data_IF_349425517104
#
_entry.id   IF_349425517104
#
_cell.length_a   1.000
_cell.length_b   1.000
_cell.length_c   1.000
_cell.angle_alpha   90.00
_cell.angle_beta   90.00
_cell.angle_gamma   90.00
#
_symmetry.space_group_name_H-M   'P 1'
#
loop_
_entity.id
_entity.type
_entity.pdbx_description
1 polymer ?
#
# COMPACT_ATOMS: atom_id res chain seq x y z
N UNK A 1 4.29 12.27 8.85
CA UNK A 1 5.16 10.51 9.82
C UNK A 1 3.90 9.98 10.35
N UNK A 2 3.38 8.78 9.60
CA UNK A 2 3.96 7.87 8.26
C UNK A 2 2.82 7.61 8.30
N UNK A 3 2.00 6.98 6.87
CA UNK A 3 0.51 6.43 6.69
C UNK A 3 0.69 4.68 6.56
N UNK A 4 1.54 4.12 6.56
CA UNK A 4 1.28 2.66 6.68
C UNK A 4 2.76 2.15 6.70
N UNK A 5 3.04 1.22 7.92
CA UNK A 5 3.63 0.18 8.08
C UNK A 5 3.45 -0.72 9.09
N UNK A 6 3.69 -1.25 8.22
CA UNK A 6 3.03 -3.29 9.19
C UNK A 6 2.90 -4.22 7.90
N UNK A 7 2.82 -5.79 8.46
CA UNK A 7 2.84 -6.58 7.76
C UNK A 7 1.36 -6.44 7.17
N UNK A 8 1.59 -7.55 5.79
CA UNK A 8 0.37 -7.59 4.87
C UNK A 8 0.85 -9.46 4.67
N UNK A 9 -0.13 -9.83 5.07
CA UNK A 9 -0.03 -11.75 4.03
C UNK A 9 -0.19 -11.43 3.16
N UNK A 10 1.00 -12.38 2.03
CA UNK A 10 0.85 -12.60 1.14
C UNK A 10 -0.09 -13.85 0.65
N UNK A 11 0.33 -14.80 -0.38
CA UNK A 11 -0.05 -15.82 -0.93
C UNK A 11 0.36 -17.03 -0.24
N UNK A 12 1.70 -16.89 0.65
CA UNK A 12 3.20 -17.84 0.64
C UNK A 12 3.63 -17.13 2.64
N UNK A 13 4.20 -16.15 2.40
CA UNK A 13 5.06 -15.59 3.20
C UNK A 13 3.70 -13.88 3.28
N UNK A 14 4.10 -13.66 4.99
CA UNK A 14 4.13 -11.98 5.22
C UNK A 14 5.08 -11.20 4.82
N UNK A 15 4.49 -10.00 4.40
CA UNK A 15 5.91 -8.87 3.91
C UNK A 15 5.29 -7.48 4.81
N UNK A 16 6.44 -6.86 4.84
CA UNK A 16 6.24 -5.77 5.68
C UNK A 16 6.32 -4.73 4.75
N UNK A 17 4.99 -3.92 4.55
CA UNK A 17 5.32 -2.90 4.03
C UNK A 17 5.66 -1.45 4.83
N UNK A 18 6.42 -0.36 4.29
CA UNK A 18 6.67 0.74 4.63
C UNK A 18 6.45 2.24 3.58
N UNK A 19 5.15 2.74 3.69
CA UNK A 19 4.95 4.04 2.75
C UNK A 19 5.13 5.35 3.83
N UNK A 20 6.02 5.41 3.64
CA UNK A 20 6.65 6.61 4.42
C UNK A 20 6.78 7.63 4.03
N UNK A 21 6.30 7.81 2.94
CA UNK A 21 6.42 9.48 2.42
C UNK A 21 5.98 9.48 0.62
N UNK A 22 5.50 10.67 0.65
CA UNK A 22 4.53 10.44 -1.06
C UNK A 22 5.16 9.61 -2.18
N UNK A 23 6.54 9.94 -2.13
CA UNK A 23 7.04 9.44 -3.74
C UNK A 23 6.98 7.87 -3.18
N UNK A 24 7.41 7.32 -2.62
CA UNK A 24 7.31 5.50 -2.05
C UNK A 24 5.46 5.67 -2.31
N UNK A 25 4.70 6.05 -1.67
CA UNK A 25 3.37 5.73 -1.97
C UNK A 25 2.96 6.00 -3.55
N UNK A 26 3.41 6.79 -4.76
CA UNK A 26 2.95 6.84 -5.54
C UNK A 26 3.74 5.76 -6.50
N UNK A 27 5.00 5.54 -6.03
CA UNK A 27 5.96 4.31 -7.08
C UNK A 27 5.00 2.75 -6.31
N UNK A 28 4.74 3.09 -5.03
CA UNK A 28 4.30 1.84 -4.89
C UNK A 28 2.86 1.21 -5.76
N UNK A 29 2.19 2.03 -5.70
CA UNK A 29 0.90 2.23 -6.85
C UNK A 29 0.82 2.01 -7.64
N UNK A 30 2.30 2.51 -8.44
CA UNK A 30 2.25 2.40 -10.06
C UNK A 30 3.11 1.28 -10.37
N UNK A 31 3.62 0.44 -9.11
CA UNK A 31 4.05 -0.93 -9.28
C UNK A 31 2.68 -2.04 -9.01
N UNK A 32 1.58 -1.30 -8.43
CA UNK A 32 0.61 -2.31 -8.09
C UNK A 32 -0.42 -2.23 -9.49
N UNK A 33 -0.30 -1.54 -10.12
CA UNK A 33 -0.65 -1.44 -10.99
C UNK A 33 -2.04 -0.29 -10.96
N UNK A 34 -2.13 -0.25 -9.85
CA UNK A 34 -3.63 0.87 -9.87
C UNK A 34 -2.69 2.47 -9.50
N UNK A 35 -1.95 3.65 -10.04
CA UNK A 35 -1.88 4.47 -9.81
C UNK A 35 -3.06 5.56 -9.44
N UNK A 36 -4.68 5.33 -10.36
CA UNK A 36 -5.52 5.91 -9.70
C UNK A 36 -5.98 6.06 -8.62
N UNK A 37 -5.78 4.59 -7.65
CA UNK A 37 -6.31 4.67 -6.37
C UNK A 37 -5.13 5.81 -5.68
N UNK A 38 -3.84 5.63 -6.07
CA UNK A 38 -2.84 6.87 -5.31
C UNK A 38 -3.53 8.17 -5.66
N UNK A 39 -3.74 8.51 -6.75
CA UNK A 39 -4.35 10.03 -6.97
C UNK A 39 -5.79 10.60 -6.83
N UNK A 40 -6.33 9.73 -5.63
CA UNK A 40 -7.54 10.15 -5.21
C UNK A 40 -7.25 11.15 -4.05
N UNK A 41 -8.15 12.42 -4.11
CA UNK A 41 -8.35 13.57 -3.74
C UNK A 41 -7.88 12.75 -2.46
N UNK A 42 -8.78 11.97 -1.88
CA UNK A 42 -8.89 11.43 -0.73
C UNK A 42 -7.70 11.17 0.24
N UNK A 43 -6.54 10.95 -1.06
CA UNK A 43 -5.48 10.58 -0.53
C UNK A 43 -4.35 11.74 -0.50
N UNK A 44 -4.47 12.65 -0.97
CA UNK A 44 -3.85 13.93 -1.37
C UNK A 44 -3.01 14.41 0.05
N UNK A 45 -3.15 14.05 0.99
CA UNK A 45 -2.18 14.42 2.07
C UNK A 45 -1.96 13.25 3.34
N UNK A 46 -0.76 13.15 3.70
CA UNK A 46 -0.42 12.27 5.04
C UNK A 46 -1.50 12.16 5.66
N UNK A 47 -2.07 12.90 6.39
CA UNK A 47 -3.05 13.26 7.40
C UNK A 47 -4.37 12.41 6.98
N UNK A 48 -4.70 12.75 5.64
CA UNK A 48 -5.84 12.12 5.20
C UNK A 48 -5.56 10.54 4.98
N UNK A 49 -4.70 10.05 4.36
CA UNK A 49 -4.32 8.83 4.31
C UNK A 49 -3.96 8.46 5.54
N UNK A 50 -3.88 8.81 6.69
CA UNK A 50 -4.03 8.54 7.95
C UNK A 50 -5.61 7.91 8.57
N UNK A 51 -6.55 8.84 8.42
CA UNK A 51 -7.55 8.62 8.55
C UNK A 51 -8.11 7.78 7.83
N UNK A 52 -7.99 7.48 6.48
CA UNK A 52 -8.18 6.49 6.04
C UNK A 52 -7.84 5.03 5.71
N UNK A 53 -6.75 5.06 6.59
CA UNK A 53 -5.53 4.32 6.89
C UNK A 53 -6.36 2.50 6.82
N UNK A 54 -7.51 2.44 7.44
CA UNK A 54 -8.09 0.69 7.48
C UNK A 54 -8.30 0.51 6.13
N UNK A 55 -9.50 1.52 5.75
CA UNK A 55 -9.55 1.33 4.13
C UNK A 55 -8.32 1.27 3.06
N UNK A 56 -7.46 2.08 3.27
CA UNK A 56 -5.90 1.96 2.62
C UNK A 56 -5.38 0.31 2.94
N UNK A 57 -4.86 -0.09 4.34
CA UNK A 57 -4.84 -1.36 4.45
C UNK A 57 -5.75 -2.75 3.53
N UNK A 58 -7.26 -2.42 4.01
CA UNK A 58 -7.90 -3.48 3.68
C UNK A 58 -7.79 -3.99 1.77
N UNK A 59 -7.49 -2.90 1.15
CA UNK A 59 -7.55 -2.48 -0.13
C UNK A 59 -6.01 -3.18 -0.53
N UNK A 60 -4.75 -2.86 0.00
CA UNK A 60 -3.65 -3.77 0.13
C UNK A 60 -3.47 -5.01 0.29
N UNK A 61 -4.48 -5.24 1.02
CA UNK A 61 -4.54 -6.60 1.78
C UNK A 61 -5.24 -7.78 0.72
N UNK A 62 -6.12 -7.00 0.11
CA UNK A 62 -6.54 -7.73 -0.86
C UNK A 62 -6.31 -7.96 -2.45
N UNK A 63 -5.33 -6.77 -2.39
CA UNK A 63 -4.18 -7.10 -3.88
C UNK A 63 -3.06 -7.99 -3.36
N UNK A 64 -2.24 -7.93 -2.39
CA UNK A 64 -1.15 -8.33 -1.93
C UNK A 64 -1.38 -10.16 -1.52
N UNK A 65 -2.78 -10.17 -1.22
CA UNK A 65 -2.62 -11.60 -1.12
C UNK A 65 -3.17 -12.76 -2.48
N UNK A 66 -3.26 -11.96 -3.32
CA UNK A 66 -3.47 -12.85 -5.31
C UNK A 66 -1.86 -13.09 -5.32
N UNK A 67 -0.86 -12.62 -4.90
CA UNK A 67 0.43 -13.27 -5.38
C UNK A 67 1.77 -13.86 -4.01
N UNK A 68 2.23 -14.53 -4.65
CA UNK A 68 3.37 -14.72 -3.53
C UNK A 68 4.51 -13.58 -3.26
N UNK A 69 4.90 -13.56 -2.10
CA UNK A 69 5.78 -12.57 -1.86
C UNK A 69 6.88 -12.26 -2.26
N UNK A 70 7.75 -13.26 -3.25
CA UNK A 70 8.40 -13.61 -3.95
C UNK A 70 8.19 -12.70 -5.20
N UNK A 71 6.96 -12.46 -5.59
CA UNK A 71 6.65 -11.91 -6.84
C UNK A 71 6.75 -10.36 -6.79
N UNK A 72 6.05 -10.10 -5.76
CA UNK A 72 6.20 -8.75 -4.93
C UNK A 72 7.79 -8.07 -4.59
N UNK A 73 8.29 -9.34 -4.32
CA UNK A 73 9.80 -8.88 -3.82
C UNK A 73 10.50 -8.52 -5.17
N UNK A 74 10.71 -9.11 -5.93
CA UNK A 74 11.53 -8.80 -7.16
C UNK A 74 11.40 -7.64 -7.84
#
# INVERSE_FOLDING_TARGET
>A
VIAIYQAFETADEPITLGLGNDAIWQRFWDALGDPDYAARPEFSSNSARREKRAEIVEHIQSIIRTRPSAEWLE
#
